data_IF_612275114246
#
_entry.id   IF_612275114246
#
_cell.length_a   1.000
_cell.length_b   1.000
_cell.length_c   1.000
_cell.angle_alpha   90.00
_cell.angle_beta   90.00
_cell.angle_gamma   90.00
#
_symmetry.space_group_name_H-M   'P 1'
#
loop_
_entity.id
_entity.type
_entity.pdbx_description
1 polymer ?
#
# COMPACT_ATOMS: atom_id res chain seq x y z
N UNK A 1 0.28 1.86 5.15
CA UNK A 1 1.89 2.17 4.36
C UNK A 1 1.74 1.24 3.50
N UNK A 2 2.04 1.20 2.08
CA UNK A 2 2.20 0.87 1.31
C UNK A 2 3.69 1.01 0.35
N UNK A 3 3.64 -0.15 -1.17
CA UNK A 3 4.46 0.00 -1.31
C UNK A 3 4.14 0.73 -2.89
N UNK A 4 5.57 1.29 -3.60
CA UNK A 4 4.99 2.22 -4.94
C UNK A 4 6.13 1.88 -5.83
N UNK A 5 5.85 1.88 -7.33
CA UNK A 5 7.36 2.07 -8.10
C UNK A 5 7.07 3.70 -9.30
N UNK A 6 7.91 4.25 -9.53
CA UNK A 6 7.90 5.60 -10.78
C UNK A 6 6.82 5.29 -11.45
N UNK A 7 5.65 6.01 -12.12
CA UNK A 7 4.62 6.23 -12.87
C UNK A 7 5.73 5.61 -14.48
N UNK A 8 6.98 5.36 -14.88
CA UNK A 8 7.58 4.81 -15.76
C UNK A 8 8.04 3.60 -16.13
N UNK A 9 7.90 3.21 -14.65
CA UNK A 9 7.93 1.27 -14.56
C UNK A 9 7.35 0.66 -15.83
N UNK A 10 8.24 -0.27 -16.44
CA UNK A 10 7.39 -0.61 -16.88
C UNK A 10 6.73 -2.25 -16.58
N UNK A 11 5.21 -1.85 -17.25
CA UNK A 11 4.58 -3.38 -16.37
C UNK A 11 5.13 -4.50 -16.07
N UNK A 12 5.87 -5.17 -17.26
CA UNK A 12 6.39 -6.42 -16.92
C UNK A 12 6.97 -6.27 -15.53
N UNK A 13 8.04 -5.18 -14.81
CA UNK A 13 8.91 -5.36 -13.52
C UNK A 13 7.60 -5.23 -12.75
N UNK A 14 6.57 -4.52 -12.67
CA UNK A 14 5.48 -4.35 -11.34
C UNK A 14 5.46 -5.63 -11.49
N UNK A 15 4.55 -6.40 -12.62
CA UNK A 15 3.95 -7.53 -12.42
C UNK A 15 5.22 -8.17 -11.96
N UNK A 16 6.27 -8.18 -11.86
CA UNK A 16 7.16 -9.39 -11.32
C UNK A 16 7.41 -9.01 -9.21
N UNK A 17 7.45 -7.41 -9.53
CA UNK A 17 7.66 -7.06 -8.19
C UNK A 17 6.66 -7.49 -6.63
N UNK A 18 5.07 -7.20 -7.89
CA UNK A 18 3.87 -7.92 -7.14
C UNK A 18 3.91 -9.31 -6.62
N UNK A 19 4.21 -10.15 -7.58
CA UNK A 19 4.43 -11.34 -7.67
C UNK A 19 5.28 -11.87 -6.40
N UNK A 20 6.47 -11.56 -6.28
CA UNK A 20 7.56 -11.47 -5.05
C UNK A 20 6.56 -11.17 -4.00
N UNK A 21 6.63 -9.81 -3.76
CA UNK A 21 5.72 -9.48 -2.52
C UNK A 21 4.93 -9.83 -2.13
N UNK A 22 3.72 -10.53 -2.90
CA UNK A 22 2.77 -11.37 -2.61
C UNK A 22 2.84 -12.73 -2.05
N UNK A 23 4.37 -12.94 -1.98
CA UNK A 23 4.29 -14.54 -1.51
C UNK A 23 5.38 -13.93 -0.47
N UNK A 24 6.11 -13.17 -0.34
CA UNK A 24 6.98 -12.74 0.76
C UNK A 24 6.09 -12.28 2.08
N UNK A 25 4.54 -11.56 1.55
CA UNK A 25 3.57 -11.10 2.58
C UNK A 25 3.04 -12.36 3.18
N UNK A 26 3.38 -13.57 2.98
CA UNK A 26 2.60 -14.92 3.33
C UNK A 26 4.00 -15.70 4.12
N UNK A 27 5.07 -15.60 4.13
CA UNK A 27 6.25 -16.01 4.87
C UNK A 27 6.03 -16.09 6.17
N UNK A 28 6.32 -17.07 6.82
CA UNK A 28 6.40 -17.02 8.76
C UNK A 28 7.36 -15.77 9.25
N UNK A 29 7.88 -15.46 8.45
CA UNK A 29 9.30 -14.62 8.79
C UNK A 29 8.51 -12.99 8.77
N UNK A 30 7.70 -12.77 7.84
CA UNK A 30 6.62 -11.65 7.83
C UNK A 30 5.48 -11.37 8.74
N UNK A 31 4.64 -12.56 8.71
CA UNK A 31 3.83 -12.76 9.81
C UNK A 31 4.28 -13.07 10.88
N UNK A 32 5.19 -13.63 11.46
CA UNK A 32 5.40 -13.29 12.95
C UNK A 32 5.90 -12.18 13.28
N UNK A 33 7.16 -11.22 12.20
CA UNK A 33 7.15 -9.80 12.96
C UNK A 33 6.02 -8.96 12.61
N UNK A 34 5.20 -9.07 12.04
CA UNK A 34 3.74 -8.59 11.97
C UNK A 34 3.13 -8.64 13.20
N UNK A 35 2.96 -9.94 13.80
CA UNK A 35 2.72 -10.43 15.13
C UNK A 35 2.98 -9.86 16.33
N UNK A 36 4.29 -9.58 16.17
CA UNK A 36 5.67 -9.06 17.46
C UNK A 36 5.43 -7.69 17.77
N UNK A 37 4.88 -6.90 16.20
CA UNK A 37 4.25 -5.55 16.59
C UNK A 37 3.23 -5.59 16.67
N UNK A 38 1.98 -6.46 17.16
CA UNK A 38 0.77 -6.25 17.54
C UNK A 38 0.05 -5.65 16.08
N UNK A 39 0.47 -5.98 15.22
CA UNK A 39 -0.20 -5.92 13.90
C UNK A 39 -0.53 -7.03 12.75
N UNK A 40 -1.61 -6.98 12.10
CA UNK A 40 -2.67 -7.83 11.64
C UNK A 40 -2.26 -7.25 9.95
N UNK A 41 -1.75 -8.61 9.39
CA UNK A 41 -1.66 -8.72 7.83
C UNK A 41 -3.04 -8.51 6.98
N UNK A 42 -3.10 -7.52 6.66
CA UNK A 42 -4.12 -6.37 5.75
C UNK A 42 -3.51 -6.30 4.30
N UNK A 43 -2.97 -7.32 3.96
CA UNK A 43 -2.48 -7.10 1.98
C UNK A 43 -3.58 -6.97 1.39
N UNK A 44 -3.20 -5.71 0.56
CA UNK A 44 -3.97 -5.58 -0.61
C UNK A 44 -2.87 -5.88 -2.16
N UNK A 45 -3.17 -6.53 -2.85
CA UNK A 45 -2.45 -6.35 -4.04
C UNK A 45 -2.85 -5.07 -4.93
N UNK A 46 -2.17 -4.80 -6.26
CA UNK A 46 -2.07 -3.24 -6.90
C UNK A 46 -3.90 -2.92 -7.41
N UNK A 47 -4.18 -3.49 -7.63
CA UNK A 47 -5.88 -3.23 -7.70
C UNK A 47 -6.43 -2.98 -6.97
N UNK A 48 -6.39 -3.21 -5.49
CA UNK A 48 -7.56 -2.94 -4.56
C UNK A 48 -6.99 -1.98 -3.80
N UNK A 49 -5.14 -1.99 -3.62
CA UNK A 49 -4.54 -0.97 -3.37
C UNK A 49 -4.50 0.22 -3.59
N UNK A 50 -4.74 0.27 -4.81
CA UNK A 50 -5.06 1.53 -5.97
C UNK A 50 -6.79 2.54 -5.49
N UNK A 51 -7.46 1.15 -5.34
CA UNK A 51 -8.76 1.80 -4.85
C UNK A 51 -8.72 2.35 -3.46
N UNK A 52 -8.04 1.50 -2.23
CA UNK A 52 -7.96 2.23 -1.06
C UNK A 52 -7.32 3.56 -0.84
N UNK A 53 -6.06 3.54 -1.89
CA UNK A 53 -5.17 4.42 -1.80
C UNK A 53 -6.10 6.13 -2.17
N UNK A 54 -6.71 5.97 -3.80
CA UNK A 54 -7.51 6.82 -3.83
C UNK A 54 -8.33 7.60 -3.13
N UNK A 55 -8.84 6.40 -2.88
CA UNK A 55 -10.16 7.08 -1.11
C UNK A 55 -9.21 7.78 -0.39
N UNK A 56 -7.95 7.06 0.17
CA UNK A 56 -7.14 7.55 1.27
C UNK A 56 -7.00 9.12 1.31
N UNK A 57 -6.25 9.23 -0.09
CA UNK A 57 -5.88 10.41 -0.87
C UNK A 57 -7.19 11.37 -0.40
N UNK A 58 -8.13 11.05 -1.04
CA UNK A 58 -9.35 12.11 -0.81
C UNK A 58 -9.93 12.63 0.36
N UNK A 59 -9.94 11.88 1.76
CA UNK A 59 -10.34 11.96 2.49
C UNK A 59 -8.90 12.87 3.30
N UNK A 60 -7.96 12.67 2.76
CA UNK A 60 -6.70 13.30 3.64
C UNK A 60 -7.17 14.68 2.63
N UNK A 61 -6.90 14.79 1.85
CA UNK A 61 -7.08 16.29 1.28
C UNK A 61 -8.44 17.07 1.62
N UNK A 62 -9.78 16.52 1.71
CA UNK A 62 -11.24 17.05 2.25
C UNK A 62 -10.37 17.44 3.99
N UNK A 63 -9.83 16.71 4.40
CA UNK A 63 -9.74 17.56 6.15
C UNK A 63 -8.38 18.28 6.16
N UNK A 64 -7.63 18.03 4.78
CA UNK A 64 -6.47 19.39 4.92
C UNK A 64 -7.33 20.80 4.33
N UNK A 65 -8.18 20.67 3.56
CA UNK A 65 -8.81 21.89 3.26
C UNK A 65 -9.94 22.10 4.19
N UNK A 66 -10.86 21.66 5.21
CA UNK A 66 -11.29 21.47 6.29
C UNK A 66 -10.66 22.39 7.50
N UNK A 67 -9.47 22.20 7.68
CA UNK A 67 -8.81 22.93 8.58
C UNK A 67 -7.71 24.48 7.75
N UNK A 68 -8.17 24.72 7.21
CA UNK A 68 -7.45 25.64 6.21
C UNK A 68 -6.47 25.80 6.02
N UNK A 69 -5.53 24.16 5.46
CA UNK A 69 -4.06 24.44 5.11
C UNK A 69 -3.99 24.08 3.97
N UNK A 70 -4.85 23.68 2.87
CA UNK A 70 -4.65 23.76 1.79
C UNK A 70 -5.94 24.55 0.79
N UNK A 71 -5.45 25.13 -0.19
CA UNK A 71 -6.77 26.50 -0.49
C UNK A 71 -6.64 26.17 -2.24
#
# INVERSE_FOLDING_TARGET
VGLFAPKSTPPAIVTTLRGAIGKAVQSEQFTAALANAGQELAYLDEPDFQKFWDIDGKRTDEAVIFIGRQG
#
